data_IF_090553056449
#
_entry.id   IF_090553056449
#
_cell.length_a   1.000
_cell.length_b   1.000
_cell.length_c   1.000
_cell.angle_alpha   90.00
_cell.angle_beta   90.00
_cell.angle_gamma   90.00
#
_symmetry.space_group_name_H-M   'P 1'
#
loop_
_entity.id
_entity.type
_entity.pdbx_description
1 polymer ?
#
# COMPACT_ATOMS: atom_id res chain seq x y z
N UNK A 1 -4.28 9.31 17.36
CA UNK A 1 -2.82 8.93 16.77
C UNK A 1 -1.89 10.09 17.19
N UNK A 2 -0.38 10.11 17.94
CA UNK A 2 0.37 11.00 18.35
C UNK A 2 0.90 11.50 17.22
N UNK A 3 1.52 12.83 17.04
CA UNK A 3 2.14 12.98 16.09
C UNK A 3 3.73 12.49 16.36
N UNK A 4 3.92 12.03 17.17
CA UNK A 4 4.98 11.36 17.23
C UNK A 4 5.07 9.90 16.46
N UNK A 5 3.96 9.32 15.94
CA UNK A 5 3.93 8.25 15.59
C UNK A 5 3.92 8.43 14.12
N UNK A 6 3.41 9.34 13.75
CA UNK A 6 3.21 10.01 12.10
C UNK A 6 4.87 10.52 11.57
N UNK A 7 5.50 10.83 12.85
CA UNK A 7 6.70 11.37 12.17
C UNK A 7 7.53 9.92 12.26
N UNK A 8 7.57 8.66 12.97
CA UNK A 8 8.25 7.96 12.88
C UNK A 8 8.34 6.60 11.53
N UNK A 9 6.79 6.95 11.33
CA UNK A 9 6.64 6.27 9.77
C UNK A 9 7.04 6.96 8.85
N UNK A 10 6.85 8.44 8.16
CA UNK A 10 7.63 9.35 7.56
C UNK A 10 9.14 8.92 7.71
N UNK A 11 9.68 8.90 8.89
CA UNK A 11 11.54 8.91 8.59
C UNK A 11 11.51 7.02 8.54
N UNK A 12 11.13 5.96 8.33
CA UNK A 12 11.00 5.26 8.10
C UNK A 12 10.64 4.57 5.99
N UNK A 13 9.61 5.18 6.24
CA UNK A 13 9.26 5.34 4.12
C UNK A 13 10.67 6.43 3.56
N UNK A 14 11.24 7.16 4.18
CA UNK A 14 12.37 8.28 3.30
C UNK A 14 13.48 7.50 3.82
N UNK A 15 13.43 6.57 4.62
CA UNK A 15 15.01 5.64 4.76
C UNK A 15 15.33 4.43 4.01
N UNK A 16 13.59 3.83 3.97
CA UNK A 16 13.67 2.37 3.09
C UNK A 16 13.28 3.01 1.71
N UNK A 17 12.78 3.77 1.26
CA UNK A 17 12.71 4.14 -0.10
C UNK A 17 14.03 4.28 -0.86
N UNK A 18 15.06 4.99 -0.38
CA UNK A 18 16.61 5.67 -0.49
C UNK A 18 16.83 4.19 -0.71
N UNK A 19 17.46 3.37 0.64
CA UNK A 19 17.77 2.05 0.60
C UNK A 19 17.54 1.36 -0.73
N UNK A 20 16.10 1.43 -0.99
CA UNK A 20 15.65 0.25 -2.01
C UNK A 20 15.95 0.99 -3.60
N UNK A 21 16.07 1.78 -4.01
CA UNK A 21 16.37 2.49 -4.59
C UNK A 21 17.92 2.32 -5.09
N UNK A 22 18.93 2.54 -4.10
CA UNK A 22 20.04 2.65 -4.09
C UNK A 22 20.87 1.42 -4.38
N UNK A 23 20.21 0.38 -3.66
CA UNK A 23 20.05 -1.14 -3.73
C UNK A 23 20.25 -1.75 -4.63
N UNK A 24 19.14 -1.50 -5.75
CA UNK A 24 18.64 -1.61 -7.30
C UNK A 24 19.57 -0.87 -8.26
N UNK A 25 20.47 0.13 -7.64
CA UNK A 25 21.07 1.05 -8.61
C UNK A 25 20.59 1.95 -9.19
N UNK A 26 19.15 2.20 -8.94
CA UNK A 26 18.09 3.07 -9.52
C UNK A 26 18.70 5.20 -8.98
N UNK A 27 18.90 5.63 -10.59
CA UNK A 27 18.43 6.87 -10.33
C UNK A 27 17.58 7.75 -9.78
N UNK A 28 17.06 9.12 -9.29
CA UNK A 28 15.47 9.08 -8.95
C UNK A 28 14.70 9.54 -9.92
N UNK A 29 15.71 9.89 -11.32
CA UNK A 29 14.77 9.71 -12.53
C UNK A 29 14.23 8.78 -12.82
N UNK A 30 14.91 7.63 -13.16
CA UNK A 30 14.77 6.36 -13.09
C UNK A 30 13.66 5.82 -12.08
N UNK A 31 13.95 6.35 -10.95
CA UNK A 31 12.71 5.89 -9.85
C UNK A 31 11.30 6.38 -10.49
N UNK A 32 11.26 7.50 -10.92
CA UNK A 32 10.62 8.75 -11.71
C UNK A 32 9.32 8.33 -12.44
N UNK A 33 10.44 7.78 -13.21
CA UNK A 33 9.70 6.76 -14.55
C UNK A 33 8.98 5.31 -14.35
N UNK A 34 9.56 4.96 -13.11
CA UNK A 34 9.11 3.40 -12.93
C UNK A 34 7.43 3.22 -11.72
N UNK A 35 8.05 4.49 -11.22
CA UNK A 35 6.83 4.43 -10.63
C UNK A 35 5.68 6.00 -10.46
N UNK A 36 5.98 6.28 -11.59
CA UNK A 36 5.43 7.66 -12.18
C UNK A 36 5.06 9.02 -10.90
N UNK A 37 6.20 9.36 -10.39
CA UNK A 37 6.00 9.52 -8.99
C UNK A 37 6.99 10.54 -9.74
N UNK A 38 6.79 12.15 -9.32
CA UNK A 38 7.49 12.85 -9.96
C UNK A 38 9.24 12.96 -9.01
N UNK A 39 10.38 13.03 -9.72
CA UNK A 39 11.75 13.17 -9.34
C UNK A 39 11.61 14.03 -7.85
N UNK A 40 11.21 15.15 -7.93
CA UNK A 40 11.03 16.46 -6.79
C UNK A 40 10.42 15.54 -5.71
N UNK A 41 9.24 15.24 -5.99
CA UNK A 41 8.48 13.95 -5.02
C UNK A 41 9.15 13.27 -4.07
N UNK A 42 9.39 12.33 -5.02
CA UNK A 42 10.43 11.44 -4.34
C UNK A 42 11.85 11.74 -3.64
N UNK A 43 12.18 13.12 -4.54
CA UNK A 43 13.42 13.56 -3.50
C UNK A 43 12.83 13.52 -2.04
N UNK A 44 12.18 14.63 -1.58
CA UNK A 44 11.40 15.35 -1.07
C UNK A 44 11.08 14.48 0.52
N UNK A 45 10.88 13.09 -0.13
CA UNK A 45 10.26 12.06 0.75
C UNK A 45 11.42 11.10 0.96
N UNK A 46 12.62 10.91 0.12
CA UNK A 46 13.87 10.82 1.16
C UNK A 46 14.52 11.54 1.92
N UNK A 47 14.81 12.74 1.47
CA UNK A 47 14.86 13.56 2.83
C UNK A 47 14.10 13.56 3.53
N UNK A 48 12.74 13.16 3.77
CA UNK A 48 11.69 13.53 5.47
C UNK A 48 11.14 14.57 5.17
N UNK A 49 11.40 15.21 3.78
CA UNK A 49 10.40 16.43 3.62
C UNK A 49 9.04 16.86 3.12
N UNK A 50 8.82 15.41 2.71
CA UNK A 50 7.46 15.39 2.71
C UNK A 50 6.93 13.90 2.72
N UNK A 51 5.78 13.87 3.35
CA UNK A 51 5.12 12.39 3.72
C UNK A 51 4.17 11.92 2.74
N UNK A 52 4.23 10.96 2.08
CA UNK A 52 3.75 10.33 0.73
C UNK A 52 2.04 10.33 1.08
N UNK A 53 1.34 10.39 0.13
CA UNK A 53 0.05 9.92 0.24
C UNK A 53 -0.05 8.37 0.55
N UNK A 54 -1.11 7.80 1.20
CA UNK A 54 -1.24 6.50 1.12
C UNK A 54 -1.33 5.73 -0.85
N UNK A 55 -1.92 7.06 -1.91
CA UNK A 55 -1.79 6.29 -3.58
C UNK A 55 -0.94 6.68 -4.00
N UNK A 56 0.51 7.79 -3.28
CA UNK A 56 1.84 7.70 -3.62
C UNK A 56 2.53 6.74 -3.36
N UNK A 57 2.48 6.29 -2.72
CA UNK A 57 2.74 5.18 -1.40
C UNK A 57 2.78 3.89 -2.28
N UNK A 58 1.66 3.86 -2.67
CA UNK A 58 1.17 2.25 -3.43
C UNK A 58 1.84 2.45 -5.02
N UNK A 59 2.17 3.32 -5.36
CA UNK A 59 2.84 3.48 -6.54
C UNK A 59 3.84 3.57 -6.73
N UNK A 60 4.59 4.21 -5.46
CA UNK A 60 6.04 3.77 -5.11
C UNK A 60 6.70 2.24 -4.87
N UNK A 61 5.84 1.74 -4.02
CA UNK A 61 5.82 0.20 -3.91
C UNK A 61 5.37 -0.70 -5.29
N UNK A 62 4.57 -0.31 -5.85
CA UNK A 62 4.30 -1.20 -6.74
C UNK A 62 5.23 -0.93 -8.19
N UNK A 63 5.79 0.57 -8.72
CA UNK A 63 6.77 0.94 -9.56
C UNK A 63 7.78 -0.05 -8.99
N UNK A 64 8.33 0.14 -8.07
CA UNK A 64 9.86 -0.54 -7.15
C UNK A 64 9.32 -2.32 -6.90
N UNK A 65 8.20 -2.74 -7.65
CA UNK A 65 8.17 -4.07 -7.04
C UNK A 65 8.57 -4.60 -5.87
N UNK A 66 7.94 -3.78 -4.66
CA UNK A 66 8.01 -3.88 -3.72
C UNK A 66 6.50 -4.38 -2.85
N UNK A 67 6.57 -4.86 -1.77
CA UNK A 67 5.48 -4.87 -0.49
C UNK A 67 5.27 -3.91 -0.16
N UNK A 68 3.84 -3.16 -0.26
CA UNK A 68 3.13 -1.81 0.57
C UNK A 68 3.71 -2.12 2.22
N UNK A 69 3.74 -3.14 3.13
CA UNK A 69 4.04 -3.09 4.50
C UNK A 69 5.39 -2.85 4.18
N UNK A 70 6.04 -3.27 3.22
CA UNK A 70 7.88 -3.36 3.55
C UNK A 70 8.00 -1.56 4.37
N UNK A 71 7.47 -0.82 3.26
CA UNK A 71 7.53 0.42 4.00
C UNK A 71 6.86 1.10 4.81
N UNK A 72 6.40 0.63 6.14
CA UNK A 72 5.42 1.10 7.05
C UNK A 72 5.50 0.81 8.16
N UNK A 73 5.89 -1.16 8.20
CA UNK A 73 6.13 -1.84 8.99
C UNK A 73 7.88 -1.69 9.63
N UNK A 74 8.02 -1.95 10.59
CA UNK A 74 9.40 -2.03 11.40
C UNK A 74 10.17 -3.15 10.67
N UNK A 75 11.19 -3.10 10.25
CA UNK A 75 12.15 -4.15 9.99
C UNK A 75 12.92 -4.49 11.04
N UNK A 76 12.68 -5.98 11.40
CA UNK A 76 13.57 -6.36 12.35
C UNK A 76 13.38 -6.23 14.02
N UNK A 77 13.15 -7.31 14.52
CA UNK A 77 13.59 -7.63 15.97
C UNK A 77 12.35 -7.42 16.79
N UNK A 78 11.37 -6.96 16.47
CA UNK A 78 9.90 -6.87 17.37
C UNK A 78 9.15 -8.38 17.16
N UNK A 79 9.31 -9.38 17.77
CA UNK A 79 8.23 -10.65 17.51
C UNK A 79 7.72 -9.59 17.86
N UNK A 80 6.59 -10.08 17.14
CA UNK A 80 5.19 -9.28 17.70
C UNK A 80 4.61 -9.77 18.96
N UNK A 81 4.95 -9.28 20.25
CA UNK A 81 4.46 -9.78 21.40
C UNK A 81 2.43 -9.12 20.74
N UNK A 82 2.04 -10.00 20.84
CA UNK A 82 0.43 -9.98 20.23
C UNK A 82 -0.42 -9.07 21.15
N UNK A 83 0.37 -8.45 22.63
CA UNK A 83 -0.47 -7.54 23.26
C UNK A 83 0.38 -6.00 22.90
N UNK A 84 1.17 -5.89 22.20
CA UNK A 84 1.90 -4.55 22.04
C UNK A 84 1.62 -4.32 20.24
N UNK A 85 0.60 -3.59 19.70
CA UNK A 85 0.19 -3.71 18.33
C UNK A 85 0.79 -2.21 18.70
N UNK A 86 1.73 -2.01 18.37
CA UNK A 86 2.51 -0.66 17.63
C UNK A 86 1.46 -0.69 16.45
N UNK A 87 0.98 0.46 16.10
CA UNK A 87 -0.31 1.26 15.53
C UNK A 87 0.28 1.31 13.86
N UNK A 88 0.33 0.45 13.65
CA UNK A 88 0.78 -0.04 11.88
C UNK A 88 -0.10 0.67 10.98
N UNK A 89 -1.27 2.13 11.39
CA UNK A 89 -1.57 2.47 10.74
C UNK A 89 -1.15 3.66 10.19
N UNK A 90 -1.23 3.90 8.79
CA UNK A 90 -0.75 4.82 7.97
C UNK A 90 -2.11 5.90 7.52
N UNK A 91 -1.83 6.78 7.80
CA UNK A 91 -3.07 7.72 7.56
C UNK A 91 -2.80 9.24 7.04
N UNK A 92 -2.54 9.49 6.50
CA UNK A 92 -1.38 10.65 5.43
C UNK A 92 -2.48 11.00 4.61
N UNK A 93 -3.91 10.63 4.58
CA UNK A 93 -5.31 11.29 3.56
C UNK A 93 -6.36 11.06 5.04
N UNK A 94 -7.15 12.72 5.12
CA UNK A 94 -8.05 12.38 5.90
C UNK A 94 -9.48 11.74 5.54
N UNK A 95 -9.11 11.14 3.91
CA UNK A 95 -10.62 10.53 3.41
C UNK A 95 -10.25 8.77 3.49
N UNK A 96 -8.79 8.25 3.80
CA UNK A 96 -8.40 7.12 3.92
C UNK A 96 -7.42 6.41 4.86
N UNK A 97 -7.79 5.35 5.61
CA UNK A 97 -6.63 5.19 6.14
C UNK A 97 -6.26 3.36 5.56
N UNK A 98 -5.25 3.36 6.05
CA UNK A 98 -4.79 1.64 5.64
C UNK A 98 -3.85 1.74 7.21
N UNK A 99 -4.21 0.49 7.44
CA UNK A 99 -3.57 -0.92 8.68
C UNK A 99 -3.29 -1.75 8.32
N UNK A 100 -1.82 -2.21 8.64
CA UNK A 100 -1.41 -3.60 8.06
C UNK A 100 -1.72 -4.24 9.58
N UNK A 101 -2.50 -5.32 9.00
CA UNK A 101 -2.87 -6.59 9.74
C UNK A 101 -1.62 -7.40 9.97
N UNK A 102 -1.33 -8.03 8.65
CA UNK A 102 -0.45 -8.95 8.63
C UNK A 102 0.92 -8.35 7.47
N UNK A 103 1.98 -7.90 7.88
CA UNK A 103 3.09 -7.63 6.53
C UNK A 103 3.38 -8.70 5.74
N UNK A 104 4.17 -7.95 4.52
CA UNK A 104 4.14 -9.23 3.61
C UNK A 104 5.18 -10.50 3.90
N UNK A 105 4.95 -11.58 3.79
CA UNK A 105 5.57 -12.71 4.12
C UNK A 105 6.16 -13.33 2.75
N UNK A 106 7.64 -13.91 2.75
CA UNK A 106 8.18 -14.67 1.46
C UNK A 106 7.45 -15.90 1.43
N UNK A 107 7.12 -16.97 2.61
CA UNK A 107 6.58 -18.25 2.13
C UNK A 107 5.61 -17.86 1.60
N UNK A 108 4.53 -17.58 2.43
CA UNK A 108 2.76 -16.92 1.77
C UNK A 108 2.59 -15.86 0.86
N UNK A 109 3.33 -14.93 0.31
CA UNK A 109 3.27 -14.23 -0.76
C UNK A 109 2.41 -13.28 -0.28
N UNK A 110 1.70 -13.24 0.55
CA UNK A 110 0.41 -12.33 1.27
C UNK A 110 0.87 -11.05 2.09
N UNK A 111 -0.06 -10.00 2.08
CA UNK A 111 0.19 -9.15 2.98
C UNK A 111 -1.24 -8.95 3.05
N UNK A 112 -1.70 -8.14 3.97
CA UNK A 112 -2.96 -7.99 4.91
C UNK A 112 -3.41 -6.69 5.33
N UNK A 113 -4.58 -6.16 4.93
CA UNK A 113 -4.50 -4.50 5.07
C UNK A 113 -6.05 -4.81 5.70
N UNK A 114 -6.46 -3.65 6.66
CA UNK A 114 -7.55 -3.36 6.78
C UNK A 114 -7.21 -2.11 6.44
N UNK A 115 -8.95 -1.29 5.81
CA UNK A 115 -8.57 0.06 4.98
C UNK A 115 -10.40 0.35 5.45
N UNK A 116 -9.96 1.91 5.37
CA UNK A 116 -11.66 2.52 6.04
C UNK A 116 -11.29 3.52 4.78
N UNK A 117 -12.38 3.68 3.88
CA UNK A 117 -12.61 5.07 3.22
C UNK A 117 -13.60 5.70 3.67
N UNK A 118 -13.56 7.10 3.70
CA UNK A 118 -14.72 8.33 4.15
C UNK A 118 -15.16 8.91 3.14
N UNK A 119 -16.15 9.90 3.48
CA UNK A 119 -16.84 11.01 2.83
C UNK A 119 -17.07 10.85 1.15
N UNK A 120 -17.18 9.36 0.77
CA UNK A 120 -17.48 9.21 -0.49
C UNK A 120 -16.29 9.09 -1.32
N UNK A 121 -14.85 8.96 -0.72
CA UNK A 121 -13.73 8.81 -1.06
C UNK A 121 -13.46 8.13 -2.22
N UNK A 122 -13.12 8.14 -3.87
CA UNK A 122 -12.35 7.13 -4.92
C UNK A 122 -11.18 7.27 -5.08
N UNK A 123 -10.86 6.54 -4.65
CA UNK A 123 -9.38 5.57 -4.70
C UNK A 123 -9.35 5.03 -6.52
N UNK A 124 -8.03 5.64 -7.03
CA UNK A 124 -7.45 5.13 -8.37
C UNK A 124 -6.12 3.99 -7.83
N UNK A 125 -5.72 2.72 -8.54
CA UNK A 125 -4.73 2.82 -8.40
C UNK A 125 -4.10 2.10 -9.75
N UNK A 126 -2.93 2.22 -10.33
CA UNK A 126 -2.29 2.06 -11.47
C UNK A 126 -2.28 0.06 -11.37
N UNK A 127 -2.02 -0.33 -12.05
CA UNK A 127 -1.83 -1.95 -12.74
C UNK A 127 -0.83 -2.02 -11.59
N UNK A 128 -0.90 -3.29 -11.33
CA UNK A 128 0.46 -4.01 -9.85
C UNK A 128 1.20 -4.62 -10.92
N UNK A 129 2.21 -5.61 -9.98
CA UNK A 129 2.57 -6.92 -10.99
C UNK A 129 1.60 -7.80 -11.75
N UNK A 130 2.34 -8.22 -13.01
CA UNK A 130 1.29 -9.19 -13.69
C UNK A 130 1.03 -10.40 -12.37
N UNK A 131 -0.26 -11.12 -12.55
CA UNK A 131 -0.64 -12.04 -11.80
C UNK A 131 -1.21 -11.74 -10.11
N UNK A 132 -0.88 -10.51 -9.54
CA UNK A 132 -1.49 -9.72 -8.33
C UNK A 132 -2.66 -10.10 -8.30
N UNK A 133 -3.17 -10.52 -7.36
CA UNK A 133 -5.00 -10.44 -6.92
C UNK A 133 -5.09 -10.17 -5.53
N UNK A 134 -6.03 -9.33 -5.15
CA UNK A 134 -6.67 -8.70 -4.25
C UNK A 134 -7.82 -9.35 -3.56
N UNK A 135 -7.71 -10.29 -2.40
CA UNK A 135 -8.87 -10.46 -2.28
C UNK A 135 -9.94 -9.49 -1.01
N UNK A 136 -10.77 -9.24 -1.18
CA UNK A 136 -11.42 -8.22 -0.61
C UNK A 136 -12.73 -8.57 0.07
N UNK A 137 -13.27 -8.28 1.31
CA UNK A 137 -14.17 -8.54 1.88
C UNK A 137 -14.79 -7.07 2.85
N UNK A 138 -16.17 -6.79 2.76
CA UNK A 138 -16.42 -5.63 3.47
C UNK A 138 -17.05 -5.76 4.71
N UNK A 139 -16.46 -5.49 5.93
CA UNK A 139 -16.79 -5.91 6.79
C UNK A 139 -17.44 -4.48 7.35
N UNK A 140 -17.81 -3.19 6.98
CA UNK A 140 -18.83 -2.39 7.23
C UNK A 140 -19.11 -1.37 6.19
N UNK A 141 -20.34 -1.09 5.89
CA UNK A 141 -20.91 -0.21 4.66
C UNK A 141 -21.36 -0.67 3.20
N UNK A 142 -21.08 -0.15 2.33
CA UNK A 142 -20.63 -0.42 0.73
C UNK A 142 -19.49 0.02 0.61
N UNK A 143 -18.84 -0.82 -0.40
CA UNK A 143 -17.92 -0.90 -1.27
C UNK A 143 -18.19 -0.94 -2.83
N UNK A 144 -17.80 0.17 -3.59
CA UNK A 144 -18.20 -0.04 -4.75
C UNK A 144 -16.31 -0.53 -5.30
N UNK A 145 -16.25 -1.34 -6.35
CA UNK A 145 -14.72 -1.76 -6.58
C UNK A 145 -14.42 -1.66 -8.14
N UNK A 146 -13.93 -0.72 -8.77
CA UNK A 146 -13.46 -0.63 -10.54
C UNK A 146 -12.48 -1.57 -10.53
N UNK A 147 -12.78 -2.98 -12.00
CA UNK A 147 -12.01 -3.59 -12.71
C UNK A 147 -12.39 -3.95 -13.77
N UNK A 148 -12.06 -4.04 -14.50
CA UNK A 148 -12.16 -4.29 -16.07
C UNK A 148 -13.03 -2.73 -16.37
N UNK A 149 -12.90 -1.28 -15.99
CA UNK A 149 -13.60 -0.37 -16.33
C UNK A 149 -15.11 -0.50 -15.75
N UNK A 150 -15.37 -0.81 -15.01
CA UNK A 150 -16.85 -0.74 -14.74
C UNK A 150 -16.62 -0.99 -13.10
N UNK A 151 -17.93 -0.31 -12.65
CA UNK A 151 -18.07 0.10 -11.16
C UNK A 151 -18.72 -1.30 -10.45
N UNK A 152 -18.44 -2.20 -9.81
CA UNK A 152 -19.31 -3.08 -8.72
C UNK A 152 -19.65 -2.98 -7.56
N UNK A 153 -20.55 -2.96 -6.95
CA UNK A 153 -20.86 -2.60 -5.44
C UNK A 153 -21.22 -3.97 -4.42
N UNK A 154 -20.57 -4.01 -3.55
CA UNK A 154 -20.27 -4.86 -2.95
C UNK A 154 -20.93 -4.43 -1.12
N UNK A 155 -21.88 -5.28 -0.83
CA UNK A 155 -22.49 -4.75 0.95
C UNK A 155 -21.95 -5.30 1.74
N UNK A 156 -21.68 -4.65 3.17
CA UNK A 156 -21.54 -5.48 4.25
C UNK A 156 -21.60 -7.02 4.17
N UNK A 157 -20.67 -7.66 4.57
CA UNK A 157 -20.15 -9.09 4.60
C UNK A 157 -20.10 -9.97 3.07
N UNK A 158 -20.30 -9.19 1.96
CA UNK A 158 -19.62 -9.31 0.61
C UNK A 158 -18.48 -9.21 0.22
N UNK A 159 -17.73 -10.52 -0.76
CA UNK A 159 -16.56 -10.10 -1.17
C UNK A 159 -16.13 -10.22 -2.93
N UNK A 160 -14.79 -9.84 -2.82
CA UNK A 160 -14.96 -10.04 -4.23
C UNK A 160 -13.61 -10.73 -4.46
N UNK A 161 -13.08 -11.23 -5.69
CA UNK A 161 -11.29 -10.61 -5.88
C UNK A 161 -11.06 -10.56 -7.45
N UNK A 162 -10.47 -9.47 -7.10
CA UNK A 162 -9.81 -8.32 -7.96
C UNK A 162 -8.60 -8.70 -8.46
N UNK A 163 -8.77 -8.59 -10.14
CA UNK A 163 -7.06 -8.73 -10.33
C UNK A 163 -6.46 -7.46 -10.71
N UNK A 164 -5.14 -7.30 -9.63
CA UNK A 164 -4.92 -5.46 -9.18
C UNK A 164 -3.99 -5.49 -10.36
N UNK A 165 -3.83 -6.80 -11.10
CA UNK A 165 -2.39 -6.33 -12.57
C UNK A 165 -2.85 -6.02 -13.58
N UNK A 166 -4.58 -4.93 -13.67
CA UNK A 166 -4.87 -3.79 -13.94
C UNK A 166 -5.33 -3.02 -12.96
N UNK A 167 -5.65 -1.46 -14.04
CA UNK A 167 -5.71 -0.57 -13.59
C UNK A 167 -7.51 -0.82 -12.79
N UNK A 168 -7.52 -0.28 -11.34
CA UNK A 168 -8.45 -0.71 -10.46
C UNK A 168 -8.77 0.18 -9.52
N UNK A 169 -10.00 0.34 -8.68
CA UNK A 169 -10.19 1.53 -7.78
C UNK A 169 -10.98 1.20 -6.68
N UNK A 170 -10.88 1.84 -5.69
CA UNK A 170 -11.93 1.53 -4.61
C UNK A 170 -12.90 2.89 -4.30
N UNK A 171 -14.08 2.74 -4.12
CA UNK A 171 -15.19 4.21 -3.71
C UNK A 171 -16.50 3.54 -2.90
N UNK A 172 -15.82 4.74 -1.53
CA UNK A 172 -16.92 4.39 -0.67
C UNK A 172 -18.20 5.22 -1.12
N UNK A 173 -19.70 4.50 -0.92
CA UNK A 173 -20.90 4.62 -1.43
C UNK A 173 -21.72 4.84 -0.20
N UNK A 174 -21.64 4.94 1.12
CA UNK A 174 -22.28 5.71 2.57
C UNK A 174 -21.43 6.84 2.97
N UNK A 175 -20.35 6.89 3.50
CA UNK A 175 -19.96 8.03 3.74
C UNK A 175 -18.88 7.73 4.63
N UNK A 176 -18.97 6.45 5.13
CA UNK A 176 -17.83 5.57 5.71
C UNK A 176 -18.16 3.75 5.61
N UNK A 177 -16.83 3.14 4.60
CA UNK A 177 -16.87 2.14 4.34
C UNK A 177 -15.72 1.18 4.97
N UNK A 178 -15.59 0.16 5.55
CA UNK A 178 -14.34 -0.76 6.19
C UNK A 178 -14.93 -2.04 5.40
N UNK A 179 -13.15 -2.43 5.13
CA UNK A 179 -13.17 -3.55 4.31
C UNK A 179 -11.52 -4.12 4.56
N UNK A 180 -11.55 -5.31 4.35
CA UNK A 180 -10.02 -6.33 4.40
C UNK A 180 -9.77 -6.39 3.30
N UNK A 181 -8.18 -6.21 2.70
CA UNK A 181 -8.03 -6.52 1.10
C UNK A 181 -6.50 -7.28 2.13
N UNK A 182 -6.77 -8.70 0.99
CA UNK A 182 -5.73 -9.83 1.50
C UNK A 182 -5.06 -9.66 -0.14
N UNK A 183 -3.47 -8.86 -0.28
CA UNK A 183 -2.97 -8.90 -1.64
C UNK A 183 -1.96 -10.73 -1.34
N UNK A 184 -2.16 -10.70 -3.05
CA UNK A 184 -0.93 -11.97 -2.98
C UNK A 184 -0.46 -11.73 -4.14
N UNK A 185 1.17 -11.53 -4.34
CA UNK A 185 2.34 -11.81 -4.73
C UNK A 185 2.73 -13.07 -5.64
N UNK A 186 2.01 -13.20 -6.85
CA UNK A 186 2.84 -15.07 -7.25
C UNK A 186 4.04 -14.75 -7.61
N UNK A 187 4.66 -14.00 -7.98
CA UNK A 187 6.04 -13.57 -8.53
C UNK A 187 6.79 -13.45 -7.40
N UNK A 188 6.16 -13.04 -6.42
CA UNK A 188 7.49 -12.63 -5.01
C UNK A 188 7.48 -10.62 -5.25
N UNK A 189 6.85 -10.14 -4.12
CA UNK A 189 6.93 -8.73 -3.72
C UNK A 189 8.81 -8.47 -3.70
N UNK A 190 9.45 -9.61 -3.49
CA UNK A 190 11.02 -9.57 -3.45
C UNK A 190 11.76 -8.70 -4.18
N UNK A 191 12.39 -7.73 -3.81
CA UNK A 191 13.63 -6.86 -4.86
C UNK A 191 14.59 -7.45 -4.63
N UNK A 192 14.79 -8.67 -4.94
CA UNK A 192 16.07 -9.32 -5.19
C UNK A 192 15.94 -10.35 -6.22
N UNK A 193 15.80 -10.34 -7.58
CA UNK A 193 16.84 -11.00 -8.57
C UNK A 193 18.09 -10.08 -8.92
N UNK A 194 19.19 -10.42 -8.83
CA UNK A 194 20.01 -10.23 -9.34
C UNK A 194 19.74 -10.63 -10.82
N UNK A 195 20.19 -9.67 -11.46
CA UNK A 195 20.34 -9.90 -12.92
C UNK A 195 21.64 -10.60 -13.26
N UNK A 196 22.06 -12.00 -13.67
CA UNK A 196 23.13 -12.48 -13.77
C UNK A 196 23.19 -11.94 -14.95
#
# INVERSE_FOLDING_TARGET
>A
MTSQNQNDISARIASHLKALRKSRGLSLDKTAQLTGVSKAMLGQIERGESSPTIATLWKIATGLSASFSSFITPTEGVVADEQNSVDNKFSNDPNMDVKTLFAFDELTQFEVFALVLRNKHEQHSTAHQVGVTERIHVTKGCLSVLQNGQWEKYEEGEQCLLHADQAHGYRDEVGETHFIAVIHYPNGASASKSVD
#
